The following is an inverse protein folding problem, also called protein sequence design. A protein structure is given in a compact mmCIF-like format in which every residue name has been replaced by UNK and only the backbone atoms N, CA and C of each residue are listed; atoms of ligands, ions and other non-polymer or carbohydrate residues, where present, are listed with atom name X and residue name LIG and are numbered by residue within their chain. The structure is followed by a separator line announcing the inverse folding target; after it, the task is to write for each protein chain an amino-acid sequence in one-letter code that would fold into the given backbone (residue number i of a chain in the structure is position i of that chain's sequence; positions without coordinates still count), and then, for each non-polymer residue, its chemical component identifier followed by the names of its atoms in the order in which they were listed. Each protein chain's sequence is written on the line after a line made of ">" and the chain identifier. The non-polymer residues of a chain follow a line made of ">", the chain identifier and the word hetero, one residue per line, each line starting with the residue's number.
data_IF_468838378895
#
_entry.id   IF_468838378895
#
_cell.length_a   1.000
_cell.length_b   1.000
_cell.length_c   1.000
_cell.angle_alpha   90.00
_cell.angle_beta   90.00
_cell.angle_gamma   90.00
#
_symmetry.space_group_name_H-M   'P 1'
#
loop_
_entity.id
_entity.type
_entity.pdbx_description
1 polymer ?
#
# COMPACT_ATOMS: atom_id res chain seq x y z
N UNK A 1 12.12 5.69 0.90
CA UNK A 1 10.81 5.67 1.85
C UNK A 1 9.56 5.87 1.00
N UNK A 2 9.10 6.81 1.06
CA UNK A 2 7.49 6.79 0.66
C UNK A 2 7.28 7.13 -0.63
N UNK A 3 8.31 8.03 -1.40
CA UNK A 3 7.86 8.67 -2.43
C UNK A 3 9.19 7.31 -3.14
N UNK A 4 9.82 6.53 -2.97
CA UNK A 4 10.37 5.82 -4.22
C UNK A 4 9.65 4.33 -3.96
N UNK A 5 8.74 4.75 -4.95
CA UNK A 5 7.42 3.54 -5.67
C UNK A 5 7.70 2.37 -5.94
N UNK A 6 9.02 2.17 -6.28
CA UNK A 6 9.73 0.88 -6.74
C UNK A 6 10.16 0.11 -5.52
N UNK A 7 10.41 0.76 -4.46
CA UNK A 7 11.19 -0.12 -3.27
C UNK A 7 10.17 0.03 -2.36
N UNK A 8 9.04 -0.87 -2.66
CA UNK A 8 7.41 -0.62 -1.53
C UNK A 8 7.82 -1.94 -0.80
N UNK A 9 8.71 -3.16 -1.20
CA UNK A 9 9.22 -4.30 -0.24
C UNK A 9 9.78 -3.61 1.26
N UNK A 10 10.49 -2.60 1.31
CA UNK A 10 10.91 -1.76 2.26
C UNK A 10 9.93 -1.05 3.37
N UNK A 11 8.92 -0.67 2.51
CA UNK A 11 8.16 -0.13 3.43
C UNK A 11 6.72 -0.79 4.01
N UNK A 12 6.70 -1.86 3.95
CA UNK A 12 5.42 -2.94 3.92
C UNK A 12 6.26 -4.56 4.06
N UNK A 13 6.46 -5.27 4.44
CA UNK A 13 7.00 -6.44 4.92
C UNK A 13 6.11 -7.40 3.89
N UNK A 14 4.69 -6.91 3.59
CA UNK A 14 4.17 -7.50 2.92
C UNK A 14 3.97 -8.12 1.79
N UNK A 15 5.13 -7.44 0.81
CA UNK A 15 5.34 -7.20 -0.80
C UNK A 15 6.71 -7.60 -0.31
N UNK A 16 7.20 -8.88 -1.36
CA UNK A 16 8.31 -9.82 -1.09
C UNK A 16 8.60 -9.20 -2.58
N UNK A 17 8.42 -8.93 -3.70
CA UNK A 17 8.83 -8.87 -5.05
C UNK A 17 7.75 -7.24 -4.93
N UNK A 18 8.38 -6.16 -5.94
CA UNK A 18 7.75 -5.24 -6.80
C UNK A 18 8.27 -4.74 -7.98
N UNK A 19 7.81 -4.93 -9.03
CA UNK A 19 7.97 -4.13 -10.51
C UNK A 19 7.47 -3.47 -10.88
N UNK A 20 8.21 -1.70 -10.88
CA UNK A 20 7.67 -0.41 -11.27
C UNK A 20 7.54 -0.75 -13.13
N UNK A 21 6.52 -0.63 -13.49
CA UNK A 21 6.39 -0.39 -15.06
C UNK A 21 5.12 1.14 -15.05
N UNK A 22 5.79 1.93 -15.82
CA UNK A 22 5.22 3.03 -15.69
C UNK A 22 4.77 3.87 -14.17
N UNK A 23 3.69 3.85 -14.35
CA UNK A 23 2.58 4.38 -12.86
C UNK A 23 2.18 3.20 -12.31
N UNK A 24 2.19 2.13 -12.68
CA UNK A 24 1.73 0.59 -12.55
C UNK A 24 2.48 -0.29 -11.70
N UNK A 25 2.53 -0.42 -10.15
CA UNK A 25 3.47 -1.30 -9.81
C UNK A 25 2.56 -3.02 -9.46
N UNK A 26 3.50 -4.15 -9.91
CA UNK A 26 3.30 -5.57 -10.40
C UNK A 26 3.73 -5.91 -8.71
N UNK A 27 2.79 -6.30 -7.33
CA UNK A 27 3.65 -6.51 -6.58
C UNK A 27 3.19 -8.29 -6.35
N UNK A 28 4.14 -8.51 -5.45
CA UNK A 28 3.96 -10.16 -5.43
C UNK A 28 3.77 -9.95 -3.38
N UNK A 29 2.68 -10.75 -3.18
CA UNK A 29 2.62 -10.96 -1.66
C UNK A 29 3.05 -11.82 -1.10
N UNK A 30 3.07 -11.68 0.09
CA UNK A 30 4.11 -12.55 0.70
C UNK A 30 3.35 -13.88 0.90
N UNK A 31 2.27 -14.30 0.81
CA UNK A 31 1.50 -15.36 0.46
C UNK A 31 1.44 -16.13 -1.29
N UNK A 32 1.64 -15.49 -1.98
CA UNK A 32 2.34 -15.63 -3.59
C UNK A 32 1.30 -15.06 -4.46
N UNK A 33 0.35 -14.64 -4.08
CA UNK A 33 -0.62 -13.70 -4.81
C UNK A 33 0.29 -12.22 -5.24
N UNK A 34 -0.47 -12.53 -6.57
CA UNK A 34 0.19 -11.24 -7.44
C UNK A 34 -1.00 -10.12 -7.66
N UNK A 35 -0.74 -8.78 -6.81
CA UNK A 35 -1.83 -7.74 -7.22
C UNK A 35 -0.60 -6.93 -8.28
N UNK A 36 -1.86 -5.67 -8.96
CA UNK A 36 -1.53 -4.55 -9.53
C UNK A 36 -1.58 -3.11 -9.16
N UNK A 37 -0.96 -2.38 -8.68
CA UNK A 37 -1.25 -1.10 -8.20
C UNK A 37 -0.69 0.33 -8.94
N UNK A 38 -1.89 0.87 -9.65
CA UNK A 38 -1.64 2.02 -10.33
C UNK A 38 -1.32 3.23 -8.69
N UNK A 39 0.09 3.74 -8.97
CA UNK A 39 0.24 4.90 -8.42
C UNK A 39 -0.56 6.00 -9.05
N UNK A 40 -1.30 7.04 -8.15
CA UNK A 40 -2.34 8.08 -8.56
C UNK A 40 -1.58 9.22 -8.19
N UNK A 41 -0.64 9.60 -7.08
CA UNK A 41 -0.48 10.50 -6.55
C UNK A 41 1.06 10.22 -5.73
N UNK A 42 2.43 10.89 -5.85
CA UNK A 42 3.54 11.05 -4.79
C UNK A 42 3.45 12.45 -4.72
N UNK A 43 3.56 12.93 -3.67
CA UNK A 43 4.18 13.80 -2.69
C UNK A 43 5.20 13.84 -1.65
N UNK A 44 6.40 14.29 -1.98
CA UNK A 44 7.31 13.95 -1.36
C UNK A 44 7.31 15.21 -0.50
N UNK A 45 6.85 16.39 -0.52
CA UNK A 45 6.74 17.07 0.47
C UNK A 45 5.59 17.01 1.88
N UNK A 46 4.90 16.16 1.19
CA UNK A 46 3.89 15.75 2.71
C UNK A 46 4.32 14.25 2.88
N UNK A 47 5.44 13.77 2.39
CA UNK A 47 5.73 12.20 2.39
C UNK A 47 4.59 11.55 2.08
N UNK A 48 3.21 11.39 1.36
CA UNK A 48 2.36 10.85 1.04
C UNK A 48 2.68 10.17 -0.40
N UNK A 49 1.83 8.53 -0.11
CA UNK A 49 1.45 8.25 -1.61
C UNK A 49 0.12 7.88 -1.27
N UNK A 50 -0.51 8.09 -2.80
CA UNK A 50 -1.99 7.79 -2.60
C UNK A 50 -2.28 6.63 -4.27
N UNK A 51 -2.73 5.72 -3.76
CA UNK A 51 -2.76 4.54 -5.08
C UNK A 51 -3.89 3.35 -4.98
N UNK A 52 -4.10 3.17 -6.16
CA UNK A 52 -5.44 2.14 -6.53
C UNK A 52 -5.08 0.89 -6.45
N UNK A 53 -5.86 -0.70 -6.64
CA UNK A 53 -5.36 -2.12 -6.79
C UNK A 53 -6.16 -1.70 -7.65
N UNK A 54 -5.47 -2.27 -9.16
CA UNK A 54 -6.40 -2.36 -10.49
C UNK A 54 -6.67 -3.51 -11.10
N UNK A 55 -5.74 -5.01 -10.43
CA UNK A 55 -5.63 -5.87 -10.66
C UNK A 55 -5.28 -7.30 -9.70
N UNK A 56 -5.77 -8.10 -9.18
CA UNK A 56 -5.75 -9.44 -8.50
C UNK A 56 -6.73 -10.48 -8.44
N UNK A 57 -6.36 -11.09 -7.09
CA UNK A 57 -7.66 -12.34 -7.48
C UNK A 57 -9.01 -12.01 -7.01
N UNK A 58 -8.84 -11.15 -6.18
CA UNK A 58 -10.09 -10.25 -4.94
C UNK A 58 -11.10 -9.75 -6.09
N UNK A 59 -12.58 -9.52 -6.10
CA UNK A 59 -13.46 -8.96 -6.57
C UNK A 59 -13.56 -7.16 -6.38
N UNK A 60 -12.42 -6.75 -6.32
CA UNK A 60 -12.30 -5.47 -5.90
C UNK A 60 -12.83 -4.69 -6.98
N UNK A 61 -14.27 -3.45 -6.86
CA UNK A 61 -15.03 -2.65 -7.53
C UNK A 61 -14.06 -1.56 -7.46
N UNK A 62 -13.95 -1.08 -5.98
CA UNK A 62 -13.22 0.22 -5.75
C UNK A 62 -12.08 0.17 -4.81
N UNK A 63 -11.21 1.10 -4.83
CA UNK A 63 -10.48 0.96 -3.79
C UNK A 63 -9.14 2.22 -3.95
N UNK A 64 -9.44 2.80 -2.87
CA UNK A 64 -8.92 4.15 -2.61
C UNK A 64 -7.40 4.28 -1.62
N UNK A 65 -6.32 3.98 -1.56
CA UNK A 65 -4.98 4.02 -0.53
C UNK A 65 -4.60 4.70 -0.17
N UNK A 66 -4.38 5.31 0.88
CA UNK A 66 -3.22 6.39 1.14
C UNK A 66 -1.86 6.43 2.43
N UNK A 67 -1.09 6.57 1.77
CA UNK A 67 -0.23 6.01 3.02
C UNK A 67 0.38 7.12 2.93
N UNK A 68 1.13 8.55 4.67
CA UNK A 68 1.27 9.27 4.68
C UNK A 68 2.12 9.11 5.94
N UNK A 69 3.30 9.93 5.76
CA UNK A 69 4.29 9.54 7.19
C UNK A 69 4.49 10.80 8.07
N UNK A 70 4.36 10.83 9.15
CA UNK A 70 4.47 11.94 9.83
C UNK A 70 5.61 11.96 11.13
N UNK A 71 6.53 13.20 11.15
CA UNK A 71 7.38 13.28 12.47
C UNK A 71 6.73 13.19 13.69
N UNK A 72 7.26 12.39 14.03
CA UNK A 72 7.10 12.08 15.70
C UNK A 72 7.79 11.56 16.56
N UNK A 73 8.24 13.03 16.95
CA UNK A 73 10.10 13.61 17.81
C UNK A 73 11.33 12.68 16.64
N UNK A 74 11.79 12.30 17.88
CA UNK A 74 13.06 11.39 17.01
C UNK A 74 12.33 9.70 16.26
N UNK A 75 11.33 9.70 16.00
CA UNK A 75 10.68 8.73 15.76
C UNK A 75 9.29 9.18 14.25
N UNK A 76 8.89 7.91 13.90
CA UNK A 76 8.07 8.28 12.57
C UNK A 76 7.02 7.95 12.65
N UNK A 77 5.73 8.36 12.38
CA UNK A 77 4.39 8.45 12.23
C UNK A 77 3.93 7.95 11.07
N UNK A 78 3.26 6.65 10.35
CA UNK A 78 2.51 6.35 9.31
C UNK A 78 1.24 6.09 9.78
N UNK A 79 -0.10 7.13 8.95
CA UNK A 79 -0.93 6.68 8.66
C UNK A 79 -1.11 6.39 7.67
N UNK A 80 -2.18 4.64 7.31
CA UNK A 80 -2.64 4.25 6.56
C UNK A 80 -3.79 4.12 6.58
N UNK A 81 -4.69 4.74 5.43
CA UNK A 81 -5.99 4.44 4.94
C UNK A 81 -6.60 3.83 3.90
N UNK A 82 -7.57 2.89 3.77
CA UNK A 82 -7.72 1.74 2.71
C UNK A 82 -9.79 2.42 2.89
N UNK A 83 -10.39 2.47 1.37
CA UNK A 83 -11.65 2.78 1.23
C UNK A 83 -11.60 1.64 0.15
N UNK A 84 -12.47 0.71 0.48
CA UNK A 84 -12.85 -0.22 -0.35
C UNK A 84 -13.92 -0.59 -0.47
N UNK A 85 -14.84 -1.56 -1.98
CA UNK A 85 -16.02 -2.19 -2.41
C UNK A 85 -15.65 -3.48 -3.10
N UNK A 86 -16.47 -4.17 -2.60
CA UNK A 86 -17.85 -3.93 -1.53
C UNK A 86 -17.24 -3.97 -0.17
N UNK A 87 -17.35 -4.06 0.59
CA UNK A 87 -17.18 -3.70 2.22
C UNK A 87 -17.16 -5.16 2.96
N UNK A 88 -17.61 -6.19 2.33
CA UNK A 88 -17.01 -7.42 2.67
C UNK A 88 -15.93 -7.52 2.34
N UNK A 89 -14.88 -6.81 1.57
CA UNK A 89 -13.60 -6.58 1.68
C UNK A 89 -12.72 -6.23 2.51
N UNK A 90 -13.38 -5.59 3.12
CA UNK A 90 -12.34 -4.63 4.41
C UNK A 90 -11.69 -5.55 5.67
N UNK A 91 -13.00 -6.48 5.54
CA UNK A 91 -12.59 -7.66 7.04
C UNK A 91 -11.33 -8.67 6.43
N UNK A 92 -11.01 -8.73 4.65
CA UNK A 92 -9.80 -9.12 4.61
C UNK A 92 -8.67 -8.78 4.47
N UNK A 93 -8.80 -7.23 4.40
CA UNK A 93 -7.80 -6.38 4.43
C UNK A 93 -7.28 -5.74 5.87
N UNK A 94 -8.35 -5.94 7.10
CA UNK A 94 -7.62 -5.55 8.18
C UNK A 94 -6.40 -6.27 8.55
N UNK A 95 -6.64 -7.34 8.93
CA UNK A 95 -5.43 -8.54 9.52
C UNK A 95 -4.53 -8.00 8.82
N UNK A 96 -3.82 -7.83 7.60
CA UNK A 96 -2.95 -7.04 6.99
C UNK A 96 -2.73 -5.83 7.22
N UNK A 97 -3.51 -4.92 7.50
CA UNK A 97 -3.04 -3.43 7.77
C UNK A 97 -2.70 -3.31 9.46
N UNK A 98 -3.12 -4.39 10.41
CA UNK A 98 -3.06 -4.87 11.80
C UNK A 98 -1.53 -4.93 11.61
N UNK A 99 -0.91 -6.05 10.82
CA UNK A 99 0.59 -6.58 10.83
C UNK A 99 1.18 -5.59 10.61
N UNK A 100 0.93 -4.85 9.65
CA UNK A 100 1.75 -3.36 8.89
C UNK A 100 1.87 -2.67 10.44
N UNK A 101 0.90 -2.09 10.91
CA UNK A 101 1.25 -1.00 12.33
C UNK A 101 1.65 -1.59 13.03
N UNK A 102 2.06 -3.20 13.56
CA UNK A 102 2.48 -3.37 14.27
C UNK A 102 4.24 -3.42 14.43
N UNK A 103 4.46 -3.83 13.39
CA UNK A 103 6.46 -3.86 12.65
C UNK A 103 6.45 -2.53 12.07
N UNK A 104 6.33 -1.61 12.17
CA UNK A 104 6.64 0.47 12.09
C UNK A 104 6.93 0.84 13.49
#
# INVERSE_FOLDING_TARGET
>A
MVSDTGNVPALVSLITECRLEGNIRHCTMADGSKISEKNISVDPSHKRLAYTITGGPLPIEFHCSTMQVFKNGDDARLEWSVDILPDELATHLEPMMDMVADNI
#
